data_IF_090380810061
#
_entry.id   IF_090380810061
#
_cell.length_a   1.000
_cell.length_b   1.000
_cell.length_c   1.000
_cell.angle_alpha   90.00
_cell.angle_beta   90.00
_cell.angle_gamma   90.00
#
_symmetry.space_group_name_H-M   'P 1'
#
loop_
_entity.id
_entity.type
_entity.pdbx_description
1 polymer ?
#
# COMPACT_ATOMS: atom_id res chain seq x y z
N UNK A 1 15.53 -3.49 5.69
CA UNK A 1 15.51 -2.11 5.33
C UNK A 1 14.41 -1.57 4.23
N UNK A 2 13.74 -2.67 3.53
CA UNK A 2 12.66 -2.01 3.01
C UNK A 2 11.53 -1.52 3.79
N UNK A 3 11.00 -1.64 4.70
CA UNK A 3 9.96 -1.09 5.75
C UNK A 3 10.36 0.15 6.11
N UNK A 4 11.74 0.85 6.42
CA UNK A 4 11.80 2.36 6.39
C UNK A 4 12.20 2.71 5.39
N UNK A 5 12.42 2.48 4.14
CA UNK A 5 12.11 3.00 2.76
C UNK A 5 10.81 3.28 2.46
N UNK A 6 9.76 2.20 2.79
CA UNK A 6 8.67 2.32 2.63
C UNK A 6 7.56 3.38 3.08
N UNK A 7 8.01 3.01 4.59
CA UNK A 7 7.18 4.04 5.77
C UNK A 7 8.55 5.50 5.33
N UNK A 8 9.14 5.64 5.34
CA UNK A 8 9.46 6.91 4.76
C UNK A 8 8.96 7.98 3.37
N UNK A 9 8.72 6.71 2.31
CA UNK A 9 8.15 7.27 1.53
C UNK A 9 6.58 7.39 1.48
N UNK A 10 5.96 6.92 2.72
CA UNK A 10 4.13 6.95 2.91
C UNK A 10 4.06 8.22 3.74
N UNK A 11 5.28 8.61 4.37
CA UNK A 11 5.47 9.69 5.37
C UNK A 11 5.59 10.94 4.56
N UNK A 12 6.17 10.92 3.64
CA UNK A 12 6.51 12.00 2.49
C UNK A 12 5.03 12.26 1.65
N UNK A 13 4.12 11.62 1.67
CA UNK A 13 3.08 11.35 1.11
C UNK A 13 2.40 11.59 1.99
N UNK A 14 1.83 11.40 3.36
CA UNK A 14 1.20 12.20 4.21
C UNK A 14 1.40 13.60 4.76
N UNK A 15 3.05 13.92 4.71
CA UNK A 15 3.51 15.87 4.42
C UNK A 15 2.71 16.16 3.72
N UNK A 16 2.45 15.17 2.22
CA UNK A 16 1.96 16.10 0.95
C UNK A 16 -0.29 16.01 1.08
N UNK A 17 -0.45 15.40 1.74
CA UNK A 17 -1.58 15.46 2.15
C UNK A 17 -1.93 16.39 3.14
N UNK A 18 -1.26 16.63 4.26
CA UNK A 18 -1.63 18.09 5.44
C UNK A 18 -0.96 19.14 4.35
N UNK A 19 0.23 19.59 4.18
CA UNK A 19 0.75 20.95 3.32
C UNK A 19 0.07 20.91 1.87
N UNK A 20 -0.41 21.96 0.94
CA UNK A 20 -0.88 21.95 0.42
C UNK A 20 0.36 22.81 -0.93
N UNK A 21 1.66 23.19 0.11
CA UNK A 21 2.71 23.83 -0.84
C UNK A 21 3.92 22.37 -0.51
N UNK A 22 3.60 21.71 -0.08
CA UNK A 22 4.32 20.09 -0.70
C UNK A 22 4.37 19.96 -1.76
N UNK A 23 5.67 19.44 -2.45
CA UNK A 23 5.36 19.62 -3.96
C UNK A 23 5.61 18.08 -4.28
N UNK A 24 5.30 17.20 -3.63
CA UNK A 24 5.10 15.86 -3.84
C UNK A 24 3.48 15.46 -4.30
N UNK A 25 3.71 15.24 -5.56
CA UNK A 25 2.44 14.33 -6.28
C UNK A 25 1.57 13.39 -5.14
N UNK A 26 0.41 13.86 -5.08
CA UNK A 26 -0.44 12.93 -3.87
C UNK A 26 -1.30 11.59 -4.16
N UNK A 27 0.02 10.74 -5.05
CA UNK A 27 0.38 9.51 -5.89
C UNK A 27 1.24 8.62 -5.45
N UNK A 28 1.48 7.56 -5.01
CA UNK A 28 2.09 6.72 -4.90
C UNK A 28 2.12 5.57 -5.21
N UNK A 29 3.06 4.81 -5.67
CA UNK A 29 2.83 3.13 -6.04
C UNK A 29 3.97 2.70 -5.33
N UNK A 30 3.67 1.46 -4.42
CA UNK A 30 4.30 0.81 -3.35
C UNK A 30 4.39 -1.00 -4.37
N UNK A 31 5.62 -1.05 -5.31
CA UNK A 31 5.88 -2.36 -5.72
C UNK A 31 6.82 -3.43 -4.48
N UNK A 32 5.83 -4.49 -3.91
CA UNK A 32 6.40 -5.85 -3.48
C UNK A 32 6.43 -4.94 -2.10
N UNK A 33 5.63 -4.48 -1.09
CA UNK A 33 5.58 -4.22 -0.19
C UNK A 33 6.14 -5.05 1.24
N UNK A 34 6.30 -6.23 0.47
CA UNK A 34 6.92 -7.61 1.87
C UNK A 34 8.22 -7.83 1.25
N UNK A 35 8.61 -7.17 0.23
CA UNK A 35 10.27 -7.94 -0.33
C UNK A 35 11.45 -7.95 1.09
N UNK A 36 12.23 -9.03 0.67
CA UNK A 36 13.59 -8.91 1.40
C UNK A 36 13.38 -9.48 3.12
N UNK A 37 12.47 -10.26 2.91
CA UNK A 37 12.06 -11.11 4.30
C UNK A 37 11.63 -10.44 5.74
N UNK A 38 10.60 -9.95 5.01
CA UNK A 38 9.49 -9.35 5.81
C UNK A 38 8.64 -10.43 6.42
N UNK A 39 8.36 -9.99 7.77
CA UNK A 39 7.60 -11.15 8.42
C UNK A 39 6.08 -10.53 8.17
N UNK A 40 5.15 -11.66 7.82
CA UNK A 40 3.81 -11.59 7.24
C UNK A 40 3.08 -10.45 7.72
N UNK A 41 2.91 -10.29 9.68
CA UNK A 41 2.80 -9.69 10.50
C UNK A 41 3.01 -8.07 10.36
N UNK A 42 4.46 -7.97 9.58
CA UNK A 42 5.00 -6.75 9.33
C UNK A 42 4.35 -5.93 8.27
N UNK A 43 4.07 -6.90 7.61
CA UNK A 43 3.46 -6.14 6.03
C UNK A 43 2.34 -6.07 6.33
N UNK A 44 1.31 -6.93 7.02
CA UNK A 44 -0.10 -6.72 7.40
C UNK A 44 -0.34 -5.26 8.21
N UNK A 45 0.33 -4.99 9.05
CA UNK A 45 0.46 -3.38 9.70
C UNK A 45 0.79 -2.53 8.71
N UNK A 46 2.03 -2.93 7.99
CA UNK A 46 2.53 -1.56 6.99
C UNK A 46 1.27 -1.21 6.07
N UNK A 47 0.10 -2.67 5.64
CA UNK A 47 -0.42 -2.52 4.80
C UNK A 47 -1.87 -1.50 5.51
N UNK A 48 -2.15 -1.90 6.58
CA UNK A 48 -3.55 -1.11 7.31
C UNK A 48 -2.86 0.45 7.69
N UNK A 49 -2.03 0.14 8.15
CA UNK A 49 -1.01 1.74 7.93
C UNK A 49 -1.60 2.51 6.53
N UNK A 50 -1.40 2.37 5.78
CA UNK A 50 -1.21 2.85 3.89
C UNK A 50 -3.06 2.81 3.95
N UNK A 51 -3.51 2.47 4.08
CA UNK A 51 -5.26 2.38 4.05
C UNK A 51 -5.94 3.01 5.55
N UNK A 52 -5.04 2.85 6.29
CA UNK A 52 -6.13 4.14 7.28
C UNK A 52 -5.59 5.54 7.31
N UNK A 53 -4.15 6.06 6.37
CA UNK A 53 -3.60 7.15 6.00
C UNK A 53 -4.72 7.56 5.13
N UNK A 54 -4.98 6.92 4.38
CA UNK A 54 -5.73 7.19 2.87
C UNK A 54 -7.29 7.45 3.74
N UNK A 55 -7.81 6.56 3.80
CA UNK A 55 -9.35 7.07 5.16
C UNK A 55 -9.45 7.80 5.65
N UNK A 56 -8.37 8.05 6.39
CA UNK A 56 -8.23 9.73 7.29
C UNK A 56 -7.96 11.06 6.36
N UNK A 57 -7.45 10.62 5.10
CA UNK A 57 -7.52 12.53 4.35
C UNK A 57 -8.64 12.40 3.52
N UNK A 58 -8.76 13.82 3.53
CA UNK A 58 -10.10 14.56 2.80
C UNK A 58 -9.37 14.76 1.97
N UNK A 59 -8.01 14.66 1.45
CA UNK A 59 -7.92 15.62 0.17
C UNK A 59 -7.17 14.33 -0.82
N UNK A 60 -8.12 14.68 -2.23
CA UNK A 60 -7.99 13.92 -3.31
C UNK A 60 -6.46 13.11 -3.46
N UNK A 61 -6.35 11.93 -3.62
CA UNK A 61 -5.11 11.46 -3.78
C UNK A 61 -5.13 9.85 -3.84
N UNK A 62 -3.86 8.84 -4.09
CA UNK A 62 -4.30 8.04 -5.21
C UNK A 62 -2.57 7.16 -4.27
N UNK A 63 -2.87 5.67 -3.80
CA UNK A 63 -2.10 5.06 -3.12
C UNK A 63 -2.30 3.43 -3.94
N UNK A 64 -1.43 2.87 -4.72
CA UNK A 64 -1.23 1.58 -5.49
C UNK A 64 -0.37 0.63 -4.23
N UNK A 65 -0.17 -0.22 -4.12
CA UNK A 65 0.50 -1.30 -3.78
C UNK A 65 0.48 -2.39 -3.86
N UNK A 66 1.43 -3.34 -4.16
CA UNK A 66 1.37 -4.83 -4.87
C UNK A 66 1.74 -5.36 -3.52
N UNK A 67 0.59 -6.32 -2.97
CA UNK A 67 1.35 -7.51 -2.12
C UNK A 67 0.92 -8.95 -2.61
N UNK A 68 1.64 -10.02 -2.54
CA UNK A 68 0.94 -11.42 -2.46
C UNK A 68 0.16 -12.08 -0.89
N UNK A 69 0.41 -11.78 -0.29
CA UNK A 69 -0.25 -11.65 1.07
C UNK A 69 -0.58 -10.28 1.69
N UNK A 70 -2.06 -10.53 1.06
CA UNK A 70 -2.98 -9.32 1.96
C UNK A 70 -3.60 -9.48 3.33
N UNK A 71 -3.71 -8.58 4.14
CA UNK A 71 -3.88 -8.79 5.34
C UNK A 71 -5.25 -9.15 4.96
N UNK A 72 -6.12 -9.95 6.17
CA UNK A 72 -7.27 -11.02 5.88
C UNK A 72 -8.64 -9.80 6.08
N UNK A 73 -8.24 -8.55 6.76
CA UNK A 73 -9.60 -7.96 7.00
C UNK A 73 -9.20 -6.29 5.44
N UNK A 74 -8.67 -7.15 4.78
CA UNK A 74 -8.33 -6.12 3.75
C UNK A 74 -8.44 -6.42 2.43
N UNK A 75 -8.72 -7.98 2.52
CA UNK A 75 -9.38 -8.85 1.29
C UNK A 75 -10.56 -8.14 0.89
N UNK A 76 -10.94 -6.95 0.65
CA UNK A 76 -12.31 -6.40 0.32
C UNK A 76 -12.12 -6.04 -1.25
N UNK A 77 -13.42 -6.05 -2.06
CA UNK A 77 -13.41 -5.84 -3.54
C UNK A 77 -13.17 -3.99 -3.93
N UNK A 78 -13.20 -3.58 -2.79
CA UNK A 78 -12.88 -1.90 -2.97
C UNK A 78 -11.57 -1.50 -3.10
N UNK A 79 -10.73 -2.42 -2.50
CA UNK A 79 -9.21 -2.02 -2.09
C UNK A 79 -8.57 -3.20 -3.37
N UNK A 80 -8.95 -4.16 -4.04
CA UNK A 80 -8.37 -4.90 -4.83
C UNK A 80 -8.70 -4.55 -6.31
N UNK A 81 -8.00 -4.53 -6.87
CA UNK A 81 -7.75 -4.90 -8.21
C UNK A 81 -7.25 -6.03 -9.22
N UNK A 82 -8.01 -6.46 -9.52
CA UNK A 82 -8.21 -8.15 -10.40
C UNK A 82 -8.27 -9.19 -9.44
N UNK A 83 -7.63 -10.38 -10.13
CA UNK A 83 -8.25 -11.42 -9.74
C UNK A 83 -7.42 -11.94 -8.43
N UNK A 84 -7.08 -12.49 -7.23
CA UNK A 84 -6.05 -13.29 -7.06
C UNK A 84 -5.05 -14.07 -7.35
N UNK A 85 -4.00 -14.17 -7.82
CA UNK A 85 -3.95 -15.51 -8.19
C UNK A 85 -3.54 -16.57 -7.08
N UNK A 86 -3.56 -17.50 -8.04
CA UNK A 86 -3.86 -18.74 -7.17
C UNK A 86 -2.76 -20.07 -8.16
N UNK A 87 -2.56 -20.60 -7.99
CA UNK A 87 -1.93 -22.21 -8.26
C UNK A 87 -2.31 -22.82 -9.43
N UNK A 88 -3.91 -22.82 -9.53
CA UNK A 88 -5.12 -23.58 -10.20
C UNK A 88 -5.37 -22.41 -10.91
N UNK A 89 -5.40 -20.53 -11.02
CA UNK A 89 -6.14 -19.93 -11.75
C UNK A 89 -4.78 -18.62 -11.91
N UNK A 90 -3.72 -19.20 -12.78
CA UNK A 90 -2.92 -18.45 -13.51
C UNK A 90 -3.04 -17.16 -14.03
N UNK A 91 -2.33 -15.71 -13.53
CA UNK A 91 -2.51 -14.70 -14.24
C UNK A 91 -2.65 -14.50 -15.61
N UNK A 92 -1.80 -15.35 -15.93
CA UNK A 92 -1.62 -15.25 -17.66
C UNK A 92 -1.46 -16.84 -18.63
N UNK A 93 -2.37 -16.34 -19.29
CA UNK A 93 -2.66 -17.77 -20.21
C UNK A 93 -1.60 -18.33 -21.08
#
# INVERSE_FOLDING_TARGET
>A
MVILKNSFALGLLASSLIDKQFKLPRWMLFDNIEDKGMVEERSWNFQRLIVALSEQSVVPHQIIFTTSKIAPELDRPDLIVGRRYTRASSSLN
#
